data_IF_974062858865
#
_entry.id   IF_974062858865
#
_cell.length_a   1.000
_cell.length_b   1.000
_cell.length_c   1.000
_cell.angle_alpha   90.00
_cell.angle_beta   90.00
_cell.angle_gamma   90.00
#
_symmetry.space_group_name_H-M   'P 1'
#
loop_
_entity.id
_entity.type
_entity.pdbx_description
1 polymer ?
#
# COMPACT_ATOMS: atom_id res chain seq x y z
N UNK A 1 -8.64 3.05 -14.90
CA UNK A 1 -9.81 2.63 -14.89
C UNK A 1 -10.63 3.59 -13.65
N UNK A 2 -12.02 4.10 -13.80
CA UNK A 2 -12.48 4.62 -13.10
C UNK A 2 -13.62 4.12 -12.45
N UNK A 3 -13.91 4.64 -10.80
CA UNK A 3 -14.82 4.02 -10.19
C UNK A 3 -15.44 5.34 -9.65
N UNK A 4 -16.91 5.47 -9.94
CA UNK A 4 -17.58 6.79 -9.14
C UNK A 4 -16.82 8.41 -9.33
N UNK A 5 -16.05 8.22 -10.61
CA UNK A 5 -15.40 9.39 -10.92
C UNK A 5 -13.77 9.58 -10.47
N UNK A 6 -13.17 8.19 -9.64
CA UNK A 6 -11.82 8.23 -8.83
C UNK A 6 -11.45 7.15 -10.09
N UNK A 7 -9.97 7.49 -10.32
CA UNK A 7 -9.20 7.07 -10.72
C UNK A 7 -8.25 5.62 -9.68
N UNK A 8 -8.81 4.24 -9.76
CA UNK A 8 -8.35 3.19 -9.17
C UNK A 8 -6.74 3.36 -9.10
N UNK A 9 -6.26 3.59 -10.07
CA UNK A 9 -4.55 2.89 -10.23
C UNK A 9 -4.16 4.44 -9.00
N UNK A 10 -4.80 5.52 -8.94
CA UNK A 10 -4.14 6.44 -7.76
C UNK A 10 -4.94 6.53 -6.73
N UNK A 11 -6.26 5.98 -6.43
CA UNK A 11 -6.52 5.45 -5.00
C UNK A 11 -5.52 4.62 -4.40
N UNK A 12 -5.28 3.25 -5.19
CA UNK A 12 -4.67 2.16 -4.51
C UNK A 12 -2.66 2.50 -4.58
N UNK A 13 -2.17 3.67 -5.18
CA UNK A 13 -0.89 4.39 -4.90
C UNK A 13 -1.13 5.65 -3.69
N UNK A 14 -1.90 5.98 -3.00
CA UNK A 14 -2.59 6.72 -1.62
C UNK A 14 -2.79 5.53 -0.83
N UNK A 15 -3.28 4.23 -0.82
CA UNK A 15 -3.05 3.24 -0.16
C UNK A 15 -1.84 2.70 0.44
N UNK A 16 -1.64 2.04 -0.94
CA UNK A 16 0.38 2.04 -1.08
C UNK A 16 1.22 2.53 -0.25
N UNK A 17 1.31 4.04 -0.27
CA UNK A 17 1.89 5.07 0.31
C UNK A 17 1.86 5.36 2.10
N UNK A 18 0.75 4.88 2.28
CA UNK A 18 0.35 5.46 3.88
C UNK A 18 0.83 3.88 4.18
N UNK A 19 0.68 2.62 3.50
CA UNK A 19 1.26 1.40 4.39
C UNK A 19 2.39 1.32 4.49
N UNK A 20 3.18 1.95 2.95
CA UNK A 20 4.96 1.83 3.52
C UNK A 20 5.27 3.04 4.16
N UNK A 21 5.14 3.63 4.69
CA UNK A 21 5.29 5.05 5.32
C UNK A 21 4.78 4.27 6.78
N UNK A 22 3.71 3.44 6.99
CA UNK A 22 3.71 3.24 8.36
C UNK A 22 4.37 1.70 8.18
N UNK A 23 5.41 0.73 7.00
CA UNK A 23 5.96 0.10 7.83
C UNK A 23 7.69 0.89 7.80
N UNK A 24 7.93 1.97 7.17
CA UNK A 24 9.05 2.45 7.75
C UNK A 24 9.35 3.16 9.14
N UNK A 25 7.86 3.42 9.52
CA UNK A 25 7.91 4.29 10.66
C UNK A 25 7.79 3.26 11.70
N UNK A 26 7.08 1.79 11.99
CA UNK A 26 7.47 1.15 12.67
C UNK A 26 8.32 -0.04 12.58
N UNK A 27 9.51 -0.05 11.49
CA UNK A 27 10.34 -0.89 10.85
C UNK A 27 11.73 -0.12 12.05
N UNK A 28 11.12 1.75 11.48
CA UNK A 28 12.12 2.23 12.44
C UNK A 28 12.00 2.44 14.20
N UNK A 29 11.33 1.58 14.28
CA UNK A 29 10.96 2.01 16.06
C UNK A 29 9.81 3.34 16.21
N UNK A 30 9.83 3.87 15.44
CA UNK A 30 8.94 5.41 15.54
C UNK A 30 7.58 4.95 16.13
N UNK A 31 7.45 4.07 15.69
CA UNK A 31 5.79 3.59 15.59
C UNK A 31 5.73 2.08 17.19
N UNK A 32 5.75 2.15 17.42
CA UNK A 32 6.21 0.86 18.60
C UNK A 32 4.44 -0.18 18.19
N UNK A 33 4.22 -1.28 17.42
CA UNK A 33 3.53 -1.68 17.27
C UNK A 33 4.06 -3.87 17.33
N UNK A 34 3.30 -4.63 18.07
CA UNK A 34 3.42 -6.11 18.02
C UNK A 34 3.95 -6.10 16.42
N UNK A 35 5.47 -6.58 16.06
CA UNK A 35 5.77 -7.35 14.92
C UNK A 35 4.91 -8.31 14.31
N UNK A 36 3.61 -8.68 14.62
CA UNK A 36 2.84 -9.57 13.89
C UNK A 36 1.83 -8.54 13.25
N UNK A 37 1.72 -7.58 13.50
CA UNK A 37 1.00 -6.37 12.92
C UNK A 37 1.58 -5.72 11.75
N UNK A 38 2.64 -5.95 11.67
CA UNK A 38 4.36 -5.60 10.91
C UNK A 38 4.11 -6.23 9.63
N UNK A 39 4.31 -7.67 9.98
CA UNK A 39 4.58 -8.37 9.00
C UNK A 39 2.81 -8.65 8.36
N UNK A 40 1.85 -8.99 9.60
CA UNK A 40 0.40 -8.98 8.51
C UNK A 40 0.14 -7.56 7.36
N UNK A 41 0.37 -6.50 8.08
CA UNK A 41 0.21 -5.09 7.10
C UNK A 41 1.23 -5.66 5.96
N UNK A 42 2.88 -5.84 6.02
CA UNK A 42 3.40 -6.17 5.10
C UNK A 42 3.05 -7.00 3.88
N UNK A 43 2.36 -8.14 4.07
CA UNK A 43 2.44 -9.13 3.32
C UNK A 43 0.89 -8.43 2.61
N UNK A 44 -0.02 -6.79 3.57
CA UNK A 44 -0.97 -6.28 2.47
C UNK A 44 -0.70 -5.86 2.04
N UNK A 45 0.44 -4.87 2.23
CA UNK A 45 1.39 -3.83 0.94
C UNK A 45 1.77 -4.93 0.06
N UNK A 46 2.52 -5.46 -0.10
CA UNK A 46 3.11 -6.34 -1.36
C UNK A 46 1.87 -6.76 -2.34
N UNK A 47 0.58 -7.19 -1.56
CA UNK A 47 -0.22 -7.60 -2.53
C UNK A 47 -0.72 -6.67 -3.52
N UNK A 48 -1.08 -5.25 -2.56
CA UNK A 48 -1.56 -4.31 -3.08
C UNK A 48 -0.80 -3.57 -4.08
N UNK A 49 0.36 -3.45 -3.85
CA UNK A 49 1.42 -2.96 -4.37
C UNK A 49 1.43 -3.35 -6.07
N UNK A 50 1.47 -5.01 -5.80
CA UNK A 50 1.73 -5.87 -6.94
C UNK A 50 0.30 -5.37 -7.92
N UNK A 51 -0.99 -5.63 -7.12
CA UNK A 51 -2.20 -5.28 -7.93
C UNK A 51 -2.29 -3.40 -8.45
N UNK A 52 -1.61 -2.61 -8.30
CA UNK A 52 -1.31 -1.31 -8.19
C UNK A 52 -0.50 -0.88 -9.31
N UNK A 53 1.01 -1.70 -9.40
CA UNK A 53 1.31 -2.04 -10.61
C UNK A 53 0.89 -2.87 -11.76
N UNK A 54 0.53 -3.76 -11.79
CA UNK A 54 -0.62 -4.52 -12.50
C UNK A 54 -1.39 -3.64 -13.48
N UNK A 55 -2.19 -2.77 -12.54
CA UNK A 55 -2.96 -1.85 -12.89
C UNK A 55 -2.62 -0.19 -13.48
N UNK A 56 -1.48 0.10 -13.12
CA UNK A 56 -0.54 1.25 -13.50
C UNK A 56 0.04 0.83 -15.07
N UNK A 57 0.46 -0.24 -15.21
CA UNK A 57 1.03 -0.82 -16.52
C UNK A 57 -0.25 -1.19 -17.29
N UNK A 58 -0.92 -1.48 -17.52
CA UNK A 58 -2.23 -1.84 -18.24
C UNK A 58 -3.15 -0.40 -18.55
N UNK A 59 -3.28 0.31 -17.32
CA UNK A 59 -3.72 1.99 -18.06
C UNK A 59 -2.78 2.94 -18.35
N UNK A 60 -1.71 2.64 -19.24
CA UNK A 60 -0.81 3.13 -19.91
C UNK A 60 -1.15 3.43 -21.12
#
# INVERSE_FOLDING_TARGET
MTIAGISLVLLLGIVNLILILFQVSTGKKWVKIHFAWHRRLGVLLLLTALVHAVLAYLSR
#
